data_IF_634687060337
#
_entry.id   IF_634687060337
#
_cell.length_a   1.000
_cell.length_b   1.000
_cell.length_c   1.000
_cell.angle_alpha   90.00
_cell.angle_beta   90.00
_cell.angle_gamma   90.00
#
_symmetry.space_group_name_H-M   'P 1'
#
loop_
_entity.id
_entity.type
_entity.pdbx_description
1 polymer ?
#
# COMPACT_ATOMS: atom_id res chain seq x y z
N UNK A 1 -15.47 -20.40 -23.92
CA UNK A 1 -16.10 -20.57 -22.99
C UNK A 1 -16.99 -20.38 -22.50
N UNK A 2 -18.16 -20.47 -22.56
CA UNK A 2 -19.10 -19.26 -21.94
C UNK A 2 -19.11 -19.60 -20.46
N UNK A 3 -18.45 -18.38 -19.85
CA UNK A 3 -18.61 -17.95 -18.22
C UNK A 3 -19.74 -18.91 -17.76
N UNK A 4 -19.48 -20.27 -16.78
CA UNK A 4 -20.83 -20.71 -15.93
C UNK A 4 -20.76 -19.26 -14.95
N UNK A 5 -22.05 -18.74 -14.45
CA UNK A 5 -22.23 -18.09 -14.09
C UNK A 5 -23.23 -19.20 -12.97
N UNK A 6 -22.20 -19.65 -12.40
CA UNK A 6 -23.05 -19.96 -11.17
C UNK A 6 -23.99 -19.37 -10.23
N UNK A 7 -25.44 -19.32 -10.63
CA UNK A 7 -26.33 -18.16 -9.85
C UNK A 7 -25.93 -18.15 -8.24
N UNK A 8 -25.38 -17.00 -7.91
CA UNK A 8 -25.25 -16.81 -6.27
C UNK A 8 -26.17 -16.27 -6.07
N UNK A 9 -27.19 -17.28 -5.27
CA UNK A 9 -28.43 -16.72 -4.25
C UNK A 9 -28.53 -15.47 -3.35
N UNK A 10 -29.47 -15.18 -3.75
CA UNK A 10 -30.26 -13.40 -3.59
C UNK A 10 -30.02 -13.80 -1.82
N UNK A 11 -29.52 -12.46 -0.72
CA UNK A 11 -29.72 -12.56 0.26
C UNK A 11 -30.91 -13.00 0.82
N UNK A 12 -30.95 -13.78 1.97
CA UNK A 12 -32.19 -13.50 2.63
C UNK A 12 -33.09 -12.75 3.05
N UNK A 13 -32.98 -11.42 3.38
CA UNK A 13 -33.22 -10.14 3.21
C UNK A 13 -34.36 -9.77 1.80
N UNK A 14 -33.46 -10.03 0.71
CA UNK A 14 -33.75 -10.01 -1.39
C UNK A 14 -35.42 -10.75 -1.18
N UNK A 15 -34.61 -11.93 -0.86
CA UNK A 15 -35.77 -13.32 -0.60
C UNK A 15 -36.80 -12.85 -0.54
N UNK A 16 -36.67 -12.18 1.08
CA UNK A 16 -37.90 -11.81 1.16
C UNK A 16 -38.79 -10.75 1.34
N UNK A 17 -38.00 -9.59 0.62
CA UNK A 17 -38.75 -9.00 0.26
C UNK A 17 -39.50 -9.21 -1.48
N UNK A 18 -38.78 -9.59 -2.17
CA UNK A 18 -39.28 -10.39 -3.28
C UNK A 18 -40.40 -11.31 -2.93
N UNK A 19 -40.48 -12.27 -2.12
CA UNK A 19 -41.48 -12.81 -1.76
C UNK A 19 -43.07 -11.97 -1.33
N UNK A 20 -42.58 -10.84 -1.23
CA UNK A 20 -43.36 -9.67 -0.14
C UNK A 20 -43.98 -9.04 -1.64
N UNK A 21 -43.70 -9.13 -2.64
CA UNK A 21 -43.96 -8.28 -4.09
C UNK A 21 -43.42 -6.84 -4.22
N UNK A 22 -41.66 -6.94 -3.63
CA UNK A 22 -41.21 -5.87 -3.54
C UNK A 22 -40.39 -6.10 -5.17
N UNK A 23 -40.01 -5.26 -5.79
CA UNK A 23 -38.91 -4.79 -6.89
C UNK A 23 -37.83 -4.11 -7.11
N UNK A 24 -37.18 -3.87 -7.80
CA UNK A 24 -35.54 -3.08 -7.78
C UNK A 24 -36.27 -1.62 -8.37
N UNK A 25 -37.43 -1.39 -8.84
CA UNK A 25 -38.23 -0.38 -8.53
C UNK A 25 -38.89 0.71 -7.57
N UNK A 26 -39.43 -0.74 -7.01
CA UNK A 26 -40.11 -0.25 -5.90
C UNK A 26 -40.25 -0.74 -4.35
N UNK A 27 -39.09 -0.80 -3.70
CA UNK A 27 -38.38 -1.28 -2.46
C UNK A 27 -38.67 -0.27 -1.19
N UNK A 28 -38.61 -0.57 -0.16
CA UNK A 28 -39.13 -0.31 1.13
C UNK A 28 -37.58 0.99 1.36
N UNK A 29 -38.13 2.01 1.89
CA UNK A 29 -37.61 2.72 2.53
C UNK A 29 -35.99 3.23 3.25
N UNK A 30 -35.93 2.06 4.07
CA UNK A 30 -35.20 1.24 5.15
C UNK A 30 -34.17 0.25 4.10
N UNK A 31 -34.14 0.34 3.29
CA UNK A 31 -33.16 -0.47 1.97
C UNK A 31 -32.66 -0.06 1.17
N UNK A 32 -31.37 -0.39 0.60
CA UNK A 32 -31.03 0.53 -0.82
C UNK A 32 -30.50 -0.74 -1.90
N UNK A 33 -30.41 0.13 -2.96
CA UNK A 33 -29.46 -1.12 -4.04
C UNK A 33 -27.91 -0.57 -3.83
N UNK A 34 -27.01 -1.41 -4.10
CA UNK A 34 -25.54 -0.90 -3.69
C UNK A 34 -25.17 -0.66 -5.19
N UNK A 35 -24.16 0.24 -5.03
CA UNK A 35 -23.98 1.09 -6.43
C UNK A 35 -22.65 0.00 -7.36
N UNK A 36 -22.78 -1.74 -6.41
CA UNK A 36 -21.49 -2.52 -6.95
C UNK A 36 -22.53 -2.88 -7.95
N UNK A 37 -22.54 -3.25 -9.11
CA UNK A 37 -23.07 -4.10 -10.00
C UNK A 37 -22.72 -4.65 -11.29
N UNK A 38 -22.89 -6.41 -11.27
CA UNK A 38 -22.09 -7.26 -12.21
C UNK A 38 -23.00 -7.70 -13.25
N UNK A 39 -24.25 -7.21 -13.29
CA UNK A 39 -25.33 -7.85 -14.35
C UNK A 39 -26.18 -6.75 -14.94
N UNK A 40 -27.23 -7.31 -15.65
CA UNK A 40 -28.15 -6.37 -16.35
C UNK A 40 -29.36 -6.05 -15.29
N UNK A 41 -29.02 -6.78 -14.39
CA UNK A 41 -30.23 -6.68 -13.16
C UNK A 41 -29.52 -6.00 -11.56
N UNK A 42 -30.56 -4.82 -11.35
CA UNK A 42 -29.78 -4.00 -10.46
C UNK A 42 -29.54 -4.93 -8.94
N UNK A 43 -30.19 -5.97 -8.98
CA UNK A 43 -30.03 -6.45 -7.81
C UNK A 43 -28.82 -7.65 -7.84
N UNK A 44 -28.19 -7.92 -9.04
CA UNK A 44 -26.93 -8.95 -9.45
C UNK A 44 -25.75 -7.78 -9.01
N UNK A 45 -25.48 -7.82 -7.59
CA UNK A 45 -24.52 -6.66 -6.76
C UNK A 45 -23.26 -7.82 -5.64
N UNK A 46 -22.55 -7.46 -5.51
CA UNK A 46 -21.89 -7.85 -4.24
C UNK A 46 -22.37 -8.23 -3.17
N UNK A 47 -23.49 -7.73 -2.83
CA UNK A 47 -24.15 -7.76 -1.57
C UNK A 47 -25.36 -8.78 -1.84
N UNK A 48 -25.35 -9.49 -3.12
CA UNK A 48 -26.69 -10.67 -3.62
C UNK A 48 -28.05 -9.54 -3.07
N UNK A 49 -28.04 -8.64 -3.58
CA UNK A 49 -29.42 -7.63 -3.49
C UNK A 49 -29.66 -6.26 -2.95
N UNK A 50 -30.87 -6.35 -2.14
CA UNK A 50 -30.64 -5.05 -0.86
C UNK A 50 -29.58 -5.27 -0.07
N UNK A 51 -29.29 -3.97 0.43
CA UNK A 51 -28.49 -3.85 1.35
C UNK A 51 -29.60 -3.01 2.24
N UNK A 52 -29.32 -2.94 3.71
CA UNK A 52 -29.91 -2.39 4.86
C UNK A 52 -29.53 -0.74 4.63
N UNK A 53 -30.09 0.24 4.85
CA UNK A 53 -29.41 1.61 5.05
C UNK A 53 -28.57 1.64 6.04
N UNK A 54 -27.95 2.70 6.22
CA UNK A 54 -26.66 2.57 7.17
C UNK A 54 -27.91 3.36 8.77
N UNK A 55 -28.80 4.00 8.51
CA UNK A 55 -29.57 4.47 9.78
C UNK A 55 -30.37 3.45 10.06
N UNK A 56 -31.07 2.69 9.67
CA UNK A 56 -31.72 1.88 9.86
C UNK A 56 -30.86 0.79 10.46
N UNK A 57 -29.39 0.15 9.67
CA UNK A 57 -29.16 -0.95 10.67
C UNK A 57 -28.59 -0.67 12.00
N UNK A 58 -28.41 1.11 12.42
CA UNK A 58 -27.95 1.12 13.58
C UNK A 58 -29.20 1.57 14.51
N UNK A 59 -30.72 1.56 13.96
CA UNK A 59 -31.36 0.84 15.02
C UNK A 59 -31.59 -0.20 15.07
N UNK A 60 -30.95 -0.70 14.41
CA UNK A 60 -31.27 -2.54 14.58
C UNK A 60 -30.47 -2.90 16.12
N UNK A 61 -30.90 -3.87 16.85
CA UNK A 61 -30.30 -4.88 17.93
C UNK A 61 -29.70 -5.91 17.55
N UNK A 62 -28.75 -6.64 17.84
CA UNK A 62 -27.98 -8.29 17.60
C UNK A 62 -28.23 -8.54 19.01
N UNK A 63 -27.51 -10.37 19.01
CA UNK A 63 -27.69 -10.81 20.10
C UNK A 63 -26.62 -11.86 20.00
N UNK A 64 -25.70 -12.34 20.42
CA UNK A 64 -24.87 -13.38 19.82
C UNK A 64 -25.19 -14.81 20.67
N UNK A 65 -24.58 -15.62 20.18
CA UNK A 65 -25.51 -17.08 20.66
C UNK A 65 -25.05 -17.29 22.36
N UNK A 66 -23.89 -16.11 22.78
CA UNK A 66 -24.17 -16.11 24.58
C UNK A 66 -24.67 -15.34 25.18
N UNK A 67 -25.69 -14.43 24.20
CA UNK A 67 -26.46 -13.67 24.88
C UNK A 67 -26.41 -12.00 24.48
N UNK A 68 -24.44 -11.93 24.85
CA UNK A 68 -24.00 -10.19 24.56
C UNK A 68 -25.11 -9.13 23.71
N UNK A 69 -25.07 -8.28 23.77
CA UNK A 69 -26.10 -7.44 22.89
C UNK A 69 -24.78 -6.67 21.62
N UNK A 70 -25.32 -6.65 20.92
CA UNK A 70 -23.99 -5.97 19.97
C UNK A 70 -25.46 -4.41 18.94
N UNK A 71 -25.14 -3.41 18.88
CA UNK A 71 -26.16 -2.44 18.10
C UNK A 71 -25.82 -2.65 16.43
N UNK A 72 -26.68 -2.75 15.80
CA UNK A 72 -26.03 -2.47 14.53
C UNK A 72 -25.10 -1.49 13.50
N UNK A 73 -24.77 -0.72 14.03
CA UNK A 73 -23.59 0.21 13.97
C UNK A 73 -22.36 -0.46 13.60
N UNK A 74 -22.27 -1.43 14.22
CA UNK A 74 -20.50 -2.36 13.92
C UNK A 74 -20.91 -2.99 12.76
N UNK A 75 -21.86 -3.01 11.94
CA UNK A 75 -21.63 -3.84 10.74
C UNK A 75 -22.16 -2.75 9.66
N UNK A 76 -21.88 -1.65 9.61
CA UNK A 76 -21.93 -0.50 8.76
C UNK A 76 -20.24 -0.65 7.83
N UNK A 77 -19.78 -1.31 8.30
CA UNK A 77 -18.15 -1.44 7.53
C UNK A 77 -17.76 -2.57 6.58
N UNK A 78 -18.43 -2.83 6.00
CA UNK A 78 -18.73 -3.86 5.18
C UNK A 78 -18.73 -5.42 5.49
N UNK A 79 -19.03 -6.49 4.53
CA UNK A 79 -19.66 -7.77 4.99
C UNK A 79 -18.31 -8.80 4.66
N UNK A 80 -18.47 -9.68 5.46
CA UNK A 80 -17.00 -10.93 5.01
C UNK A 80 -17.77 -12.19 4.38
N UNK A 81 -17.22 -12.65 3.69
CA UNK A 81 -17.62 -13.87 2.57
C UNK A 81 -16.40 -14.85 3.16
N UNK A 82 -16.66 -15.82 3.64
CA UNK A 82 -16.07 -17.38 4.49
C UNK A 82 -16.67 -18.43 4.08
N UNK A 83 -15.95 -19.31 4.12
CA UNK A 83 -16.61 -20.75 3.64
C UNK A 83 -17.69 -20.68 2.73
N UNK A 84 -18.06 -19.96 1.87
CA UNK A 84 -18.99 -19.74 0.55
C UNK A 84 -20.38 -19.35 1.46
N UNK A 85 -19.78 -18.73 3.26
CA UNK A 85 -21.44 -18.06 3.58
C UNK A 85 -20.66 -16.61 3.46
N UNK A 86 -21.92 -15.40 3.21
CA UNK A 86 -21.68 -14.17 3.09
C UNK A 86 -22.03 -13.76 4.61
N UNK A 87 -21.72 -13.32 5.44
CA UNK A 87 -21.65 -13.25 6.98
C UNK A 87 -22.12 -11.48 6.76
N UNK A 88 -22.93 -11.23 6.77
CA UNK A 88 -23.98 -9.77 6.72
C UNK A 88 -24.96 -9.64 7.63
N UNK A 89 -25.68 -8.65 8.18
CA UNK A 89 -27.24 -8.23 8.49
C UNK A 89 -28.00 -8.58 7.98
N UNK A 90 -28.00 -8.68 6.52
CA UNK A 90 -29.15 -8.84 5.44
C UNK A 90 -29.63 -11.08 5.53
N UNK A 91 -28.54 -11.17 5.79
CA UNK A 91 -28.59 -12.74 5.74
C UNK A 91 -28.61 -13.81 7.87
N UNK A 92 -28.66 -12.17 8.34
CA UNK A 92 -29.05 -12.44 9.68
C UNK A 92 -28.36 -13.54 9.99
N UNK A 93 -26.92 -13.11 9.69
CA UNK A 93 -25.31 -13.50 10.49
C UNK A 93 -24.24 -12.50 10.16
N UNK A 94 -24.64 -11.45 11.02
CA UNK A 94 -23.53 -10.75 11.20
C UNK A 94 -22.57 -11.00 11.88
N UNK A 95 -20.92 -10.80 11.55
CA UNK A 95 -19.78 -10.95 12.69
C UNK A 95 -19.63 -10.12 13.43
N UNK A 96 -19.01 -10.59 14.61
CA UNK A 96 -18.39 -9.93 15.16
C UNK A 96 -17.11 -10.41 16.03
N UNK A 97 -15.89 -9.45 16.36
CA UNK A 97 -14.69 -10.17 17.22
C UNK A 97 -15.39 -10.45 18.80
N UNK A 98 -15.35 -11.98 19.22
CA UNK A 98 -15.79 -12.07 20.38
C UNK A 98 -15.16 -11.60 21.77
N UNK A 99 -15.62 -10.64 22.23
CA UNK A 99 -14.90 -10.09 23.60
C UNK A 99 -14.50 -10.83 24.40
N UNK A 100 -14.49 -12.80 24.80
CA UNK A 100 -13.90 -13.14 26.05
C UNK A 100 -12.97 -14.20 24.99
N UNK A 101 -12.66 -13.97 23.59
CA UNK A 101 -11.46 -14.96 22.96
C UNK A 101 -11.50 -16.06 23.73
N UNK A 102 -12.39 -16.64 23.59
CA UNK A 102 -12.00 -18.13 24.40
C UNK A 102 -12.03 -18.84 22.21
N UNK A 103 -10.89 -19.63 22.64
CA UNK A 103 -10.45 -20.85 21.37
C UNK A 103 -11.66 -21.56 21.14
N UNK A 104 -12.17 -22.49 22.08
CA UNK A 104 -13.24 -23.19 22.05
C UNK A 104 -14.64 -22.62 22.43
N UNK A 105 -15.82 -22.77 21.60
CA UNK A 105 -16.93 -22.20 22.03
C UNK A 105 -18.09 -22.80 21.54
N UNK A 106 -18.77 -23.59 21.82
CA UNK A 106 -19.88 -25.03 21.32
C UNK A 106 -21.40 -23.58 20.67
N UNK A 107 -20.78 -22.31 21.40
CA UNK A 107 -21.87 -21.20 20.97
C UNK A 107 -21.87 -20.50 19.80
N UNK A 108 -20.90 -20.51 19.17
CA UNK A 108 -20.45 -20.15 17.90
C UNK A 108 -20.68 -21.22 16.64
N UNK A 109 -20.73 -20.55 15.51
CA UNK A 109 -21.03 -21.23 14.11
C UNK A 109 -19.71 -22.20 13.62
N UNK A 110 -19.81 -23.60 13.72
CA UNK A 110 -18.84 -24.15 13.52
C UNK A 110 -17.42 -23.85 12.51
N UNK A 111 -18.57 -23.21 11.48
CA UNK A 111 -17.54 -22.70 10.72
C UNK A 111 -16.76 -21.90 10.48
N UNK A 112 -16.59 -21.16 12.23
CA UNK A 112 -15.31 -20.51 12.34
C UNK A 112 -14.14 -21.44 12.39
N UNK A 113 -14.12 -22.78 12.51
CA UNK A 113 -13.23 -23.53 13.04
C UNK A 113 -11.85 -23.28 13.55
N UNK A 114 -10.87 -24.77 14.34
CA UNK A 114 -10.15 -24.38 15.03
C UNK A 114 -8.69 -24.26 14.47
N UNK A 115 -8.69 -22.84 14.20
CA UNK A 115 -7.26 -22.56 13.37
C UNK A 115 -6.51 -21.26 14.09
N UNK A 116 -5.37 -21.83 14.01
CA UNK A 116 -4.11 -20.34 14.80
C UNK A 116 -3.93 -19.32 14.35
N UNK A 117 -5.21 -19.23 13.12
CA UNK A 117 -5.37 -18.10 12.40
C UNK A 117 -6.32 -17.19 12.61
N UNK A 118 -7.51 -17.88 13.42
CA UNK A 118 -8.84 -17.36 13.90
C UNK A 118 -8.92 -16.10 14.52
N UNK A 119 -9.08 -15.33 14.06
CA UNK A 119 -10.08 -14.39 14.46
C UNK A 119 -11.16 -14.70 15.22
N UNK A 120 -11.15 -13.97 16.31
CA UNK A 120 -12.55 -15.34 17.56
C UNK A 120 -14.25 -14.39 16.81
N UNK A 121 -14.35 -14.87 15.53
CA UNK A 121 -15.95 -14.03 14.91
C UNK A 121 -16.86 -14.79 15.64
N UNK A 122 -17.56 -14.68 16.41
CA UNK A 122 -19.11 -14.47 16.80
C UNK A 122 -20.30 -14.10 15.66
N UNK A 123 -20.86 -15.22 15.18
CA UNK A 123 -22.00 -14.82 14.67
C UNK A 123 -22.80 -13.94 15.26
N UNK A 124 -23.62 -13.23 15.00
CA UNK A 124 -24.75 -12.20 15.95
C UNK A 124 -26.50 -12.49 14.62
N UNK A 125 -27.85 -12.64 15.72
CA UNK A 125 -28.60 -12.77 15.08
C UNK A 125 -29.53 -11.41 15.64
N UNK A 126 -30.72 -10.95 14.59
CA UNK A 126 -31.14 -9.81 14.87
C UNK A 126 -32.09 -10.26 16.06
N UNK A 127 -32.48 -9.19 17.36
CA UNK A 127 -33.09 -9.56 18.40
C UNK A 127 -34.49 -8.12 18.73
N UNK A 128 -35.27 -8.80 18.85
CA UNK A 128 -36.47 -7.65 19.15
C UNK A 128 -36.07 -7.12 20.38
N UNK A 129 -35.25 -7.87 21.20
CA UNK A 129 -35.09 -7.16 22.60
C UNK A 129 -34.55 -5.60 22.38
N UNK A 130 -34.82 -4.67 23.55
CA UNK A 130 -34.07 -3.55 23.48
C UNK A 130 -32.47 -3.42 24.26
N UNK A 131 -31.66 -3.25 23.34
CA UNK A 131 -30.16 -2.98 23.87
C UNK A 131 -29.99 -2.77 24.99
N UNK A 132 -29.35 -3.66 25.80
CA UNK A 132 -28.73 -3.57 27.52
C UNK A 132 -27.61 -3.39 27.22
N UNK A 133 -26.99 -2.23 27.96
CA UNK A 133 -25.31 -2.04 27.77
C UNK A 133 -25.07 -2.76 29.14
N UNK A 134 -25.56 -3.41 30.06
CA UNK A 134 -25.10 -3.89 30.97
C UNK A 134 -24.66 -5.52 30.68
N UNK A 135 -25.10 -5.98 29.40
CA UNK A 135 -25.38 -6.93 28.96
C UNK A 135 -24.60 -6.88 27.02
N UNK A 136 -24.13 -6.04 27.16
CA UNK A 136 -23.56 -5.94 25.68
C UNK A 136 -21.74 -6.26 25.65
N UNK A 137 -21.76 -6.69 24.39
CA UNK A 137 -20.55 -6.63 24.07
C UNK A 137 -19.27 -5.42 23.85
N UNK A 138 -19.94 -4.13 24.14
CA UNK A 138 -19.31 -3.10 24.24
C UNK A 138 -19.01 -2.99 26.17
N UNK A 139 -19.67 -3.29 26.49
CA UNK A 139 -19.03 -3.43 28.24
C UNK A 139 -18.22 -4.26 28.57
N UNK A 140 -18.62 -5.87 27.83
CA UNK A 140 -17.61 -6.87 27.68
C UNK A 140 -15.86 -6.21 27.44
N UNK A 141 -16.12 -5.87 26.83
CA UNK A 141 -14.62 -4.70 25.91
C UNK A 141 -14.12 -3.71 26.76
N UNK A 142 -14.90 -3.07 27.47
CA UNK A 142 -14.52 -2.09 28.65
C UNK A 142 -13.87 -2.65 29.47
N UNK A 143 -14.52 -4.08 30.09
CA UNK A 143 -13.95 -4.45 31.33
C UNK A 143 -12.69 -4.79 30.92
N UNK A 144 -12.51 -5.76 29.47
CA UNK A 144 -11.70 -6.36 29.68
C UNK A 144 -10.40 -5.55 29.13
N UNK A 145 -10.94 -4.56 28.88
CA UNK A 145 -9.46 -3.11 28.34
C UNK A 145 -9.24 -2.41 29.73
N UNK A 146 -9.85 -2.50 30.65
CA UNK A 146 -9.74 -2.13 31.77
C UNK A 146 -8.56 -3.23 32.12
N UNK A 147 -9.32 -4.60 32.65
CA UNK A 147 -7.83 -5.42 33.15
C UNK A 147 -6.95 -5.29 32.47
N UNK A 148 -7.18 -4.95 31.29
CA UNK A 148 -5.40 -5.20 30.12
C UNK A 148 -4.46 -4.19 31.02
N UNK A 149 -5.49 -2.89 30.68
CA UNK A 149 -4.62 -1.51 31.34
C UNK A 149 -3.83 -1.71 32.92
N UNK A 150 -4.58 -2.79 33.71
CA UNK A 150 -4.40 -2.94 34.85
C UNK A 150 -3.04 -3.73 35.02
N UNK A 151 -2.99 -4.71 34.05
CA UNK A 151 -2.21 -5.71 33.90
C UNK A 151 -0.56 -4.91 33.06
N UNK A 152 -1.02 -3.78 32.39
CA UNK A 152 0.30 -3.39 31.46
C UNK A 152 0.54 -1.90 32.74
N UNK A 153 -0.41 -1.63 33.99
CA UNK A 153 0.20 -0.36 35.17
C UNK A 153 1.17 -1.53 35.92
N UNK A 154 0.84 -2.63 36.16
CA UNK A 154 1.53 -3.70 37.23
C UNK A 154 2.93 -4.54 36.56
N UNK A 155 3.22 -4.56 35.15
CA UNK A 155 4.44 -4.75 34.49
C UNK A 155 5.09 -3.68 34.42
N UNK A 156 4.55 -2.25 33.97
CA UNK A 156 5.38 -1.09 34.06
C UNK A 156 6.19 -1.07 35.32
N UNK A 157 5.11 -1.46 36.92
CA UNK A 157 6.00 -1.44 38.20
C UNK A 157 6.90 -2.26 37.86
N UNK A 158 6.54 -3.95 37.61
CA UNK A 158 7.79 -4.84 37.71
C UNK A 158 9.02 -4.40 36.96
N UNK A 159 9.04 -3.99 35.86
CA UNK A 159 10.19 -3.21 35.26
C UNK A 159 10.81 -1.98 35.67
N UNK A 160 10.28 -1.18 36.99
CA UNK A 160 10.78 -0.04 37.13
C UNK A 160 10.39 1.00 36.00
N UNK A 161 9.53 0.55 35.48
CA UNK A 161 9.03 2.09 34.48
C UNK A 161 10.10 2.22 32.88
N UNK A 162 10.65 0.74 32.82
CA UNK A 162 11.41 1.07 31.82
C UNK A 162 10.71 0.25 30.67
N UNK A 163 9.59 0.55 30.42
CA UNK A 163 8.68 0.38 28.93
C UNK A 163 7.98 1.38 28.36
N UNK A 164 8.78 1.18 27.15
CA UNK A 164 8.03 1.87 26.08
C UNK A 164 7.08 1.26 25.37
N UNK A 165 5.78 1.81 25.29
CA UNK A 165 4.43 1.76 24.56
C UNK A 165 4.27 1.08 22.88
N UNK A 166 5.60 1.59 22.14
CA UNK A 166 5.48 0.99 21.07
C UNK A 166 6.78 -0.33 20.72
N UNK A 167 6.74 -1.03 22.12
CA UNK A 167 7.89 -1.84 22.17
C UNK A 167 7.19 -3.15 23.12
N UNK A 168 6.35 -2.33 23.74
CA UNK A 168 5.15 -3.38 25.03
C UNK A 168 3.90 -3.96 23.85
N UNK A 169 3.63 -4.97 23.62
CA UNK A 169 2.97 -5.47 23.01
C UNK A 169 1.77 -6.26 24.02
N UNK A 170 0.68 -6.82 23.96
CA UNK A 170 -0.05 -7.71 24.79
C UNK A 170 -0.50 -8.80 24.16
N UNK A 171 -0.18 -9.86 24.85
CA UNK A 171 -0.84 -11.09 24.09
C UNK A 171 -1.79 -11.71 24.60
N UNK A 172 -2.80 -11.72 23.60
CA UNK A 172 -4.18 -11.89 23.57
C UNK A 172 -4.19 -13.03 24.27
N UNK A 173 -3.23 -14.07 23.69
CA UNK A 173 -3.51 -15.80 23.84
C UNK A 173 -3.08 -15.92 25.13
N UNK A 174 -1.78 -15.69 25.62
CA UNK A 174 -0.81 -16.20 27.08
C UNK A 174 -1.51 -15.01 27.65
N UNK A 175 -2.51 -13.88 27.17
CA UNK A 175 -3.00 -12.84 28.17
C UNK A 175 -1.77 -12.10 29.32
N UNK A 176 -0.38 -12.25 28.49
CA UNK A 176 0.41 -11.41 29.42
C UNK A 176 1.17 -10.15 28.28
N UNK A 177 1.13 -9.32 29.19
CA UNK A 177 2.76 -8.18 28.66
C UNK A 177 3.58 -8.36 28.10
N UNK A 178 4.31 -8.04 26.76
CA UNK A 178 5.68 -8.69 25.89
C UNK A 178 6.13 -7.54 25.83
N UNK A 179 7.67 -7.22 25.89
CA UNK A 179 8.56 -6.02 25.50
C UNK A 179 9.70 -6.98 24.79
N UNK A 180 9.23 -6.49 23.41
CA UNK A 180 10.78 -6.63 22.91
C UNK A 180 11.09 -5.26 21.66
N UNK A 181 12.37 -5.23 22.51
CA UNK A 181 12.79 -4.10 21.47
C UNK A 181 13.23 -4.15 20.24
N UNK A 182 12.91 -3.49 18.90
CA UNK A 182 12.91 -3.39 18.14
C UNK A 182 13.32 -1.88 17.57
N UNK A 183 14.24 -1.88 17.14
CA UNK A 183 15.60 -0.40 16.42
C UNK A 183 14.38 0.29 15.62
N UNK A 184 14.46 -1.07 14.30
CA UNK A 184 13.50 -0.54 13.75
C UNK A 184 12.17 0.49 13.41
N UNK A 185 11.40 0.03 14.27
CA UNK A 185 10.03 0.53 14.95
C UNK A 185 10.51 1.95 15.24
N UNK A 186 11.48 2.25 16.67
CA UNK A 186 12.12 2.97 16.71
C UNK A 186 12.74 4.21 15.67
N UNK A 187 13.31 3.66 14.52
CA UNK A 187 13.66 4.67 13.78
C UNK A 187 13.02 5.04 12.92
N UNK A 188 11.37 4.07 12.79
CA UNK A 188 10.58 4.86 12.24
C UNK A 188 9.55 5.67 12.79
N UNK A 189 8.47 5.30 13.79
CA UNK A 189 8.50 6.73 14.74
C UNK A 189 8.78 6.59 16.14
N UNK A 190 9.68 7.22 16.49
CA UNK A 190 10.11 7.43 17.95
C UNK A 190 9.12 8.69 18.81
N UNK A 191 8.23 8.74 19.48
CA UNK A 191 7.56 9.51 20.59
C UNK A 191 8.47 11.05 21.28
N UNK A 192 9.63 10.18 22.09
CA UNK A 192 10.58 10.79 22.86
C UNK A 192 11.94 11.15 21.99
N UNK A 193 11.51 11.62 20.65
CA UNK A 193 12.31 12.23 19.59
C UNK A 193 12.59 13.85 20.44
N UNK A 194 14.28 14.03 21.16
CA UNK A 194 14.11 15.35 21.65
C UNK A 194 14.01 15.68 23.79
N UNK A 195 13.73 14.44 23.73
CA UNK A 195 13.04 13.67 25.44
C UNK A 195 14.17 12.47 25.72
N UNK A 196 13.34 12.25 27.00
CA UNK A 196 14.22 10.82 27.49
C UNK A 196 12.94 9.55 26.88
N UNK A 197 13.65 8.81 26.59
CA UNK A 197 13.48 7.43 26.06
C UNK A 197 12.62 6.51 27.29
N UNK A 198 11.49 6.19 27.35
CA UNK A 198 10.57 5.14 28.71
C UNK A 198 11.47 4.31 28.49
N UNK A 199 12.38 3.36 27.61
CA UNK A 199 12.84 2.11 27.59
C UNK A 199 13.68 2.45 28.51
N UNK A 200 15.18 3.10 27.88
CA UNK A 200 16.19 3.16 27.85
C UNK A 200 16.99 4.24 29.22
N UNK A 201 15.86 5.37 29.71
CA UNK A 201 16.08 6.19 30.61
C UNK A 201 17.26 6.91 29.98
N UNK A 202 17.44 7.56 28.91
CA UNK A 202 18.53 8.19 28.22
C UNK A 202 17.87 9.19 26.77
N UNK A 203 18.40 10.17 27.20
CA UNK A 203 18.15 11.19 26.07
C UNK A 203 18.04 10.98 24.85
N UNK A 204 17.33 11.17 24.06
CA UNK A 204 16.84 10.84 22.04
C UNK A 204 17.68 12.12 22.26
N UNK A 205 18.06 12.03 21.04
CA UNK A 205 19.39 13.33 20.51
C UNK A 205 17.74 13.54 19.41
N UNK A 206 18.30 15.26 19.31
CA UNK A 206 17.10 16.11 18.16
C UNK A 206 18.05 16.12 16.74
N UNK A 207 18.94 15.71 16.87
CA UNK A 207 20.33 15.92 15.97
C UNK A 207 19.85 14.64 15.25
N UNK A 208 19.73 14.86 13.61
CA UNK A 208 19.51 13.65 12.66
C UNK A 208 20.66 13.42 11.99
N UNK A 209 20.52 11.83 11.51
CA UNK A 209 21.80 11.45 10.83
C UNK A 209 21.57 10.00 10.44
N UNK A 210 22.46 9.68 9.84
CA UNK A 210 22.03 8.18 9.38
C UNK A 210 23.27 7.18 9.81
N UNK A 211 22.66 5.36 10.04
CA UNK A 211 24.01 4.66 9.84
C UNK A 211 24.47 4.06 8.27
N UNK A 212 26.00 4.85 7.74
CA UNK A 212 26.35 4.54 7.24
C UNK A 212 27.67 3.28 7.19
N UNK A 213 27.49 2.72 5.80
CA UNK A 213 28.22 1.52 5.94
C UNK A 213 28.67 1.10 4.21
N UNK A 214 29.98 0.15 4.46
CA UNK A 214 30.60 0.33 3.07
C UNK A 214 29.94 -1.42 2.33
N UNK A 215 29.53 -1.73 1.34
CA UNK A 215 29.40 -3.06 1.02
C UNK A 215 30.05 -3.55 -0.01
N UNK A 216 31.24 -4.38 0.31
CA UNK A 216 31.71 -5.13 -0.31
C UNK A 216 31.75 -6.62 -1.05
N UNK A 217 31.21 -6.29 -2.12
CA UNK A 217 30.53 -7.67 -3.31
C UNK A 217 31.73 -8.54 -3.80
N UNK A 218 31.99 -9.51 -3.61
CA UNK A 218 32.94 -10.42 -4.50
C UNK A 218 32.12 -11.47 -5.23
N UNK A 219 31.95 -11.43 -6.82
CA UNK A 219 31.63 -12.30 -7.60
C UNK A 219 32.83 -12.87 -8.22
N UNK A 220 32.44 -13.94 -8.96
CA UNK A 220 33.15 -14.94 -10.04
C UNK A 220 32.82 -14.82 -11.12
N UNK A 221 33.84 -13.82 -11.64
CA UNK A 221 32.98 -14.04 -13.20
C UNK A 221 32.78 -15.56 -14.27
N UNK A 222 31.76 -15.39 -14.73
CA UNK A 222 30.86 -16.63 -14.96
C UNK A 222 30.71 -16.35 -16.55
N UNK A 223 31.70 -16.04 -17.12
CA UNK A 223 30.82 -15.46 -18.41
C UNK A 223 31.50 -15.72 -19.86
N UNK A 224 32.12 -17.08 -19.68
CA UNK A 224 32.74 -17.92 -20.96
C UNK A 224 33.88 -17.35 -21.55
N UNK A 225 34.23 -16.35 -20.82
CA UNK A 225 35.17 -15.26 -21.49
C UNK A 225 36.54 -16.01 -21.20
N UNK A 226 38.13 -15.34 -21.74
CA UNK A 226 39.58 -15.55 -21.16
C UNK A 226 39.49 -15.55 -19.55
N UNK A 227 38.53 -14.79 -18.84
CA UNK A 227 38.87 -14.02 -17.04
C UNK A 227 37.78 -15.06 -16.66
N UNK A 228 37.03 -16.41 -17.13
CA UNK A 228 36.33 -16.86 -16.78
C UNK A 228 36.76 -16.89 -14.87
N UNK A 229 36.11 -17.32 -14.23
CA UNK A 229 36.73 -17.24 -13.15
C UNK A 229 37.90 -16.51 -11.94
N UNK A 230 38.13 -15.53 -12.66
CA UNK A 230 38.67 -14.17 -11.85
C UNK A 230 37.68 -13.41 -11.11
N UNK A 231 37.85 -12.99 -9.89
CA UNK A 231 37.43 -12.72 -8.59
C UNK A 231 37.79 -11.42 -9.11
N UNK A 232 35.85 -10.60 -8.87
CA UNK A 232 35.22 -9.55 -9.32
C UNK A 232 34.91 -9.01 -7.73
N UNK A 233 36.22 -7.64 -7.06
CA UNK A 233 35.61 -7.39 -6.07
C UNK A 233 35.45 -5.99 -6.44
N UNK A 234 33.82 -5.42 -5.77
CA UNK A 234 33.17 -4.01 -5.99
C UNK A 234 32.66 -3.70 -4.25
N UNK A 235 33.52 -2.89 -4.06
CA UNK A 235 32.91 -1.83 -3.34
C UNK A 235 31.79 -0.66 -3.65
N UNK A 236 30.40 -0.83 -2.78
CA UNK A 236 29.77 0.20 -2.78
C UNK A 236 29.71 0.84 -1.45
N UNK A 237 30.17 2.13 -1.40
CA UNK A 237 31.09 3.35 -0.23
C UNK A 237 29.45 3.76 0.15
N UNK A 238 29.36 4.32 1.46
CA UNK A 238 28.62 4.91 2.14
C UNK A 238 27.33 4.71 1.79
N UNK A 239 26.71 3.17 1.76
CA UNK A 239 25.21 2.80 1.77
C UNK A 239 24.87 3.42 2.76
N UNK A 240 23.24 3.75 2.92
CA UNK A 240 22.29 4.78 3.96
C UNK A 240 22.05 3.03 4.61
N UNK A 241 21.59 3.13 5.78
CA UNK A 241 20.60 2.20 5.99
C UNK A 241 19.19 3.05 6.19
N UNK A 242 19.19 3.51 6.47
CA UNK A 242 17.90 4.46 6.76
C UNK A 242 17.50 5.01 5.52
N UNK A 243 16.29 4.85 4.73
CA UNK A 243 15.63 6.14 3.38
C UNK A 243 15.90 7.52 4.24
N UNK A 244 15.67 8.12 4.85
CA UNK A 244 15.55 9.12 5.73
C UNK A 244 16.67 9.42 7.16
N UNK A 245 16.82 10.30 7.02
CA UNK A 245 17.52 10.81 8.28
C UNK A 245 17.34 10.65 9.55
N UNK A 246 17.65 9.86 10.50
CA UNK A 246 16.95 9.35 11.85
C UNK A 246 17.49 10.27 12.85
N UNK A 247 17.10 10.45 14.17
CA UNK A 247 17.66 10.43 15.32
C UNK A 247 19.21 9.77 15.44
N UNK A 248 20.11 10.90 15.74
CA UNK A 248 21.75 10.05 16.06
C UNK A 248 21.63 8.93 17.14
N UNK A 249 21.43 8.94 18.07
CA UNK A 249 21.37 8.10 19.34
C UNK A 249 20.09 7.09 18.72
N UNK A 250 19.15 6.46 17.56
CA UNK A 250 18.78 5.67 17.16
C UNK A 250 19.64 4.96 16.38
N UNK A 251 20.02 5.73 15.43
CA UNK A 251 21.35 5.40 14.63
C UNK A 251 22.62 4.42 15.24
N UNK A 252 22.89 5.03 16.57
CA UNK A 252 24.01 4.58 17.51
C UNK A 252 23.48 3.35 18.09
N UNK A 253 22.21 3.06 18.02
CA UNK A 253 21.66 1.51 18.84
C UNK A 253 21.53 0.56 17.68
N UNK A 254 21.09 0.79 16.20
CA UNK A 254 21.00 0.46 15.07
C UNK A 254 21.99 -0.31 14.72
N UNK A 255 23.60 0.71 14.61
CA UNK A 255 24.77 0.17 14.55
C UNK A 255 25.25 -0.89 15.47
N UNK A 256 25.13 -0.98 16.78
CA UNK A 256 25.50 -1.99 18.06
C UNK A 256 24.39 -3.10 17.96
N UNK A 257 23.44 -3.22 17.31
CA UNK A 257 23.09 -4.76 17.15
C UNK A 257 23.00 -4.91 15.70
N UNK A 258 24.12 -4.99 14.95
CA UNK A 258 24.40 -5.53 13.85
C UNK A 258 23.27 -5.64 12.89
N UNK A 259 22.06 -4.74 13.04
CA UNK A 259 20.83 -4.67 12.14
C UNK A 259 21.33 -4.71 10.91
N UNK A 260 22.43 -4.19 10.55
CA UNK A 260 23.51 -3.96 9.02
C UNK A 260 23.44 -5.56 8.04
N UNK A 261 23.88 -6.32 9.01
CA UNK A 261 24.30 -7.80 8.75
C UNK A 261 23.26 -8.55 8.34
N UNK A 262 22.02 -8.27 9.56
CA UNK A 262 20.82 -9.48 9.58
C UNK A 262 19.65 -8.97 8.07
N UNK A 263 20.06 -7.46 8.10
CA UNK A 263 19.55 -6.83 6.79
C UNK A 263 19.88 -7.06 5.14
N UNK A 264 21.10 -7.74 5.28
CA UNK A 264 21.97 -7.84 4.55
C UNK A 264 22.19 -9.36 3.93
N UNK A 265 22.19 -9.71 4.98
CA UNK A 265 22.07 -11.58 5.23
C UNK A 265 20.77 -11.99 4.12
N UNK A 266 19.66 -11.48 4.73
CA UNK A 266 18.30 -12.06 3.55
C UNK A 266 18.47 -11.46 2.13
N UNK A 267 19.14 -10.86 1.59
CA UNK A 267 19.43 -10.12 0.58
C UNK A 267 20.73 -11.06 -0.85
N UNK A 268 20.98 -11.88 0.05
CA UNK A 268 22.12 -12.86 -0.37
C UNK A 268 21.99 -13.70 -2.03
N UNK A 269 21.63 -13.09 -2.87
CA UNK A 269 21.00 -13.48 -4.19
C UNK A 269 22.27 -12.95 -5.15
N UNK A 270 23.61 -11.99 -4.58
CA UNK A 270 24.41 -11.51 -5.07
C UNK A 270 26.02 -11.97 -4.82
N UNK A 271 26.35 -13.37 -4.99
CA UNK A 271 27.92 -13.41 -4.40
C UNK A 271 27.82 -13.39 -2.56
N UNK A 272 29.63 -13.52 -2.56
CA UNK A 272 29.22 -13.29 -0.98
C UNK A 272 29.80 -11.78 -0.83
N UNK A 273 28.60 -11.67 0.13
CA UNK A 273 28.85 -10.20 0.53
C UNK A 273 29.57 -9.64 1.86
N UNK A 274 30.41 -9.12 1.95
CA UNK A 274 31.20 -8.08 3.52
C UNK A 274 30.86 -7.17 3.70
N UNK A 275 30.22 -6.26 4.73
CA UNK A 275 29.74 -5.40 5.61
C UNK A 275 31.30 -4.64 6.23
N UNK A 276 31.20 -3.61 5.65
CA UNK A 276 32.80 -2.72 6.04
C UNK A 276 32.19 -1.03 6.89
N UNK A 277 33.12 -0.83 7.33
CA UNK A 277 33.19 0.89 7.84
C UNK A 277 31.87 0.71 8.73
N UNK A 278 31.07 0.21 9.79
CA UNK A 278 29.52 0.76 10.47
C UNK A 278 29.98 2.18 11.07
N UNK A 279 29.84 3.39 10.57
CA UNK A 279 29.69 4.50 11.15
C UNK A 279 28.28 5.25 11.24
N UNK A 280 28.15 5.83 12.57
CA UNK A 280 27.02 6.87 12.56
C UNK A 280 27.29 8.69 12.28
N UNK A 281 26.64 9.05 10.99
CA UNK A 281 27.08 10.42 10.87
C UNK A 281 25.99 11.23 10.23
N UNK A 282 26.07 12.46 10.11
CA UNK A 282 25.12 13.62 9.68
C UNK A 282 24.75 13.36 8.58
N UNK A 283 26.32 13.58 7.64
CA UNK A 283 26.05 13.37 6.80
C UNK A 283 27.31 12.22 5.93
N UNK A 284 27.37 11.47 5.30
CA UNK A 284 28.61 10.81 4.84
C UNK A 284 29.63 11.30 4.39
N UNK A 285 30.54 10.87 5.51
CA UNK A 285 32.46 11.13 5.34
C UNK A 285 32.49 10.37 4.37
N UNK A 286 33.20 10.72 3.55
CA UNK A 286 34.22 10.43 1.81
C UNK A 286 35.80 10.19 2.20
N UNK A 287 36.07 9.55 2.53
CA UNK A 287 38.11 8.96 2.58
C UNK A 287 38.59 8.96 1.22
N UNK A 288 39.15 10.12 0.63
CA UNK A 288 39.77 9.77 -0.25
C UNK A 288 40.74 8.94 -0.34
N UNK A 289 41.56 9.43 0.44
CA UNK A 289 42.75 8.62 0.58
C UNK A 289 42.71 6.73 0.59
N UNK A 290 41.78 6.18 1.14
CA UNK A 290 41.47 5.03 1.55
C UNK A 290 40.77 4.75 -0.22
N UNK A 291 40.09 5.80 -0.74
CA UNK A 291 39.39 5.30 -1.80
C UNK A 291 40.67 5.31 -3.32
N UNK A 292 41.59 6.13 -3.32
CA UNK A 292 42.99 5.97 -3.69
C UNK A 292 43.27 4.60 -3.65
N UNK A 293 43.44 4.04 -2.14
CA UNK A 293 44.44 2.66 -1.80
C UNK A 293 43.48 1.49 -2.66
N UNK A 294 42.19 1.32 -2.59
CA UNK A 294 41.02 0.54 -2.63
C UNK A 294 41.06 0.24 -4.17
N UNK A 295 41.36 1.56 -5.21
CA UNK A 295 41.53 1.85 -6.79
C UNK A 295 43.17 1.37 -6.92
N UNK A 296 44.00 1.24 -6.30
CA UNK A 296 45.59 1.09 -6.51
C UNK A 296 45.24 -0.82 -6.46
N UNK A 297 44.37 -1.22 -5.30
CA UNK A 297 44.77 -2.44 -5.27
C UNK A 297 43.30 -3.37 -5.88
N UNK A 298 42.89 -2.41 -7.14
CA UNK A 298 41.73 -2.98 -8.28
C UNK A 298 40.41 -3.07 -8.07
N UNK A 299 40.26 -2.72 -7.06
CA UNK A 299 38.78 -2.94 -6.38
C UNK A 299 38.01 -1.83 -7.35
N UNK A 300 36.91 -1.93 -7.88
CA UNK A 300 35.67 -0.69 -8.46
C UNK A 300 35.17 -0.63 -7.39
N UNK A 301 35.35 1.02 -6.87
CA UNK A 301 34.94 2.08 -5.92
C UNK A 301 34.03 2.57 -6.73
N UNK A 302 32.20 2.21 -5.65
CA UNK A 302 31.39 2.96 -6.24
C UNK A 302 30.87 4.30 -5.30
N UNK A 303 30.03 4.75 -4.78
CA UNK A 303 29.26 5.54 -3.99
C UNK A 303 28.22 5.61 -3.70
N UNK A 304 27.20 5.20 -3.21
CA UNK A 304 25.88 5.29 -3.22
C UNK A 304 25.22 6.39 -3.50
N UNK A 305 25.43 7.41 -3.27
CA UNK A 305 25.31 9.25 -3.29
C UNK A 305 25.22 9.45 -4.84
N UNK A 306 26.12 8.63 -5.67
CA UNK A 306 26.67 9.19 -6.75
C UNK A 306 25.79 8.15 -7.98
N UNK A 307 25.61 6.90 -7.29
CA UNK A 307 24.30 6.42 -8.14
C UNK A 307 23.24 6.55 -8.30
N UNK A 308 22.76 7.47 -7.04
CA UNK A 308 21.50 7.83 -6.93
C UNK A 308 20.94 9.44 -7.55
N UNK A 309 22.12 9.92 -7.57
CA UNK A 309 22.65 11.10 -8.31
C UNK A 309 21.99 10.83 -10.04
N UNK A 310 23.04 10.15 -10.65
CA UNK A 310 22.62 9.21 -11.59
C UNK A 310 21.21 9.29 -12.11
N UNK A 311 20.56 8.35 -11.61
CA UNK A 311 19.49 7.72 -11.57
C UNK A 311 18.19 8.80 -11.64
N UNK A 312 18.66 10.02 -11.04
CA UNK A 312 18.13 10.94 -10.88
C UNK A 312 18.13 11.57 -12.23
N UNK A 313 18.94 11.68 -12.71
CA UNK A 313 19.37 13.04 -13.50
C UNK A 313 19.00 12.15 -15.21
N UNK A 314 19.12 10.95 -15.29
CA UNK A 314 18.81 9.30 -16.21
C UNK A 314 17.35 9.87 -16.39
N UNK A 315 16.55 9.94 -15.01
CA UNK A 315 14.94 9.80 -14.75
C UNK A 315 14.80 11.53 -15.59
N UNK A 316 15.20 12.36 -14.77
CA UNK A 316 14.89 13.61 -15.66
C UNK A 316 15.19 13.94 -17.28
N UNK A 317 15.88 13.48 -17.65
CA UNK A 317 16.28 13.42 -19.18
C UNK A 317 15.49 12.28 -20.15
N UNK A 318 15.27 11.12 -19.21
CA UNK A 318 13.67 10.46 -20.35
C UNK A 318 13.11 11.24 -19.77
N UNK A 319 12.31 12.24 -18.93
CA UNK A 319 11.16 12.80 -18.70
C UNK A 319 11.01 14.12 -19.59
N UNK A 320 12.25 14.63 -19.93
CA UNK A 320 12.79 15.90 -20.98
C UNK A 320 12.54 15.80 -22.71
N UNK A 321 13.11 13.92 -22.94
CA UNK A 321 13.05 13.46 -24.04
C UNK A 321 11.42 13.12 -24.26
N UNK A 322 10.75 12.32 -23.20
CA UNK A 322 9.31 11.66 -23.55
C UNK A 322 8.34 13.36 -23.53
N UNK A 323 8.81 14.69 -23.41
CA UNK A 323 7.67 15.18 -23.51
C UNK A 323 8.43 16.19 -24.50
N UNK A 324 10.09 16.34 -25.06
CA UNK A 324 10.13 16.65 -26.37
C UNK A 324 9.25 15.73 -27.88
N UNK A 325 9.15 14.21 -27.30
CA UNK A 325 8.51 13.62 -28.53
C UNK A 325 7.24 14.02 -28.46
N UNK A 326 6.83 13.54 -27.51
CA UNK A 326 4.90 14.52 -27.14
C UNK A 326 4.59 15.63 -27.94
N UNK A 327 5.74 16.62 -27.64
CA UNK A 327 5.32 17.86 -28.33
C UNK A 327 5.59 17.79 -29.87
N UNK A 328 6.60 17.49 -30.56
CA UNK A 328 6.73 16.79 -31.70
C UNK A 328 5.57 15.96 -32.24
N UNK A 329 4.83 14.67 -31.38
CA UNK A 329 3.35 14.17 -31.87
C UNK A 329 2.71 15.55 -32.26
N UNK A 330 2.56 15.96 -31.03
CA UNK A 330 1.40 16.83 -31.34
C UNK A 330 1.77 18.30 -32.08
N UNK A 331 2.75 19.02 -32.79
CA UNK A 331 3.39 19.97 -33.75
C UNK A 331 2.64 18.81 -35.15
N UNK A 332 3.08 17.74 -35.15
CA UNK A 332 2.96 16.59 -36.71
C UNK A 332 1.33 16.58 -36.29
N UNK A 333 0.33 16.62 -35.78
CA UNK A 333 -1.16 16.30 -35.40
C UNK A 333 -1.84 17.61 -35.71
N UNK A 334 -1.04 19.19 -34.95
CA UNK A 334 -1.81 19.95 -35.75
C UNK A 334 -1.11 20.53 -37.40
N UNK A 335 -0.15 19.46 -37.48
CA UNK A 335 0.21 20.09 -39.14
C UNK A 335 -0.61 19.55 -40.02
N UNK A 336 -1.17 18.07 -39.15
CA UNK A 336 -2.18 17.09 -40.57
C UNK A 336 -3.62 17.65 -40.28
N UNK A 337 -3.75 18.05 -39.13
CA UNK A 337 -5.63 18.39 -38.68
C UNK A 337 -6.16 19.80 -38.52
N UNK A 338 -4.94 20.44 -38.09
CA UNK A 338 -5.07 21.99 -37.51
C UNK A 338 -5.16 22.01 -36.21
N UNK A 339 -5.31 23.07 -35.63
CA UNK A 339 -5.15 23.26 -34.11
C UNK A 339 -7.01 23.46 -34.09
N UNK A 340 -7.51 24.21 -35.18
CA UNK A 340 -9.29 24.17 -35.24
C UNK A 340 -9.29 22.89 -35.81
N UNK A 341 -9.13 21.88 -35.72
CA UNK A 341 -9.76 20.39 -35.91
C UNK A 341 -9.46 19.70 -34.70
N UNK A 342 -8.85 20.15 -33.49
CA UNK A 342 -8.71 19.40 -32.28
C UNK A 342 -10.01 19.35 -32.22
N UNK A 343 -10.51 18.27 -32.04
CA UNK A 343 -11.84 18.60 -30.91
C UNK A 343 -11.94 19.44 -29.64
N UNK A 344 -12.96 20.60 -29.38
CA UNK A 344 -12.73 21.49 -28.77
C UNK A 344 -12.44 21.30 -27.26
N UNK A 345 -13.04 19.88 -26.81
CA UNK A 345 -12.86 19.21 -25.25
C UNK A 345 -11.68 18.46 -25.05
N UNK A 346 -10.66 18.39 -26.46
CA UNK A 346 -9.76 17.05 -26.41
C UNK A 346 -8.34 17.45 -25.81
N UNK A 347 -7.98 16.76 -25.01
CA UNK A 347 -6.57 16.60 -24.23
C UNK A 347 -5.11 17.38 -24.81
N UNK A 348 -5.50 16.90 -26.36
CA UNK A 348 -4.51 17.44 -26.90
C UNK A 348 -4.47 19.01 -27.48
N UNK A 349 -5.79 19.63 -27.42
CA UNK A 349 -5.59 21.23 -27.32
C UNK A 349 -5.28 21.22 -26.33
N UNK A 350 -5.84 21.40 -25.21
CA UNK A 350 -5.27 21.60 -23.76
C UNK A 350 -3.94 21.78 -23.64
N UNK A 351 -3.18 20.55 -24.03
CA UNK A 351 -1.61 20.54 -24.05
C UNK A 351 -0.82 21.30 -24.72
N UNK A 352 -1.78 21.69 -26.79
CA UNK A 352 -0.81 22.71 -26.83
C UNK A 352 -1.02 23.92 -27.23
N UNK A 353 -1.77 24.54 -26.38
CA UNK A 353 -1.98 25.43 -26.12
C UNK A 353 -1.28 25.89 -24.40
N UNK A 354 -1.09 24.66 -23.46
CA UNK A 354 0.14 24.88 -22.62
C UNK A 354 1.25 24.18 -22.86
N UNK A 355 1.54 23.71 -23.62
CA UNK A 355 3.16 22.85 -23.91
C UNK A 355 3.99 24.12 -25.23
N UNK A 356 3.18 24.27 -26.28
CA UNK A 356 3.89 25.16 -27.53
C UNK A 356 3.00 26.71 -27.21
N UNK A 357 2.41 27.25 -26.81
CA UNK A 357 2.22 28.53 -26.44
C UNK A 357 1.01 29.23 -27.83
N UNK A 358 0.79 29.85 -27.83
CA UNK A 358 -0.14 30.78 -28.93
C UNK A 358 0.72 31.07 -29.98
N UNK A 359 1.54 31.40 -30.20
CA UNK A 359 2.52 31.86 -31.48
C UNK A 359 3.15 30.86 -31.98
N UNK A 360 3.67 29.61 -31.78
CA UNK A 360 3.70 28.63 -31.88
C UNK A 360 2.92 27.55 -33.19
N UNK A 361 1.52 27.66 -32.09
CA UNK A 361 0.42 27.46 -32.86
C UNK A 361 -0.46 27.80 -34.24
N UNK A 362 0.43 29.18 -34.14
CA UNK A 362 -0.19 30.28 -35.15
C UNK A 362 0.83 29.95 -36.88
N UNK A 363 2.17 29.90 -35.97
CA UNK A 363 3.16 29.36 -37.32
C UNK A 363 2.78 28.36 -37.51
N UNK A 364 2.12 26.55 -36.69
CA UNK A 364 2.31 25.64 -37.51
C UNK A 364 1.16 25.62 -38.27
N UNK A 365 0.03 26.58 -38.18
CA UNK A 365 -1.42 26.76 -38.88
C UNK A 365 -0.76 27.49 -40.17
N UNK A 366 0.17 28.16 -40.26
CA UNK A 366 0.79 29.01 -41.58
C UNK A 366 1.32 28.35 -42.27
N UNK A 367 2.69 27.83 -41.55
CA UNK A 367 3.16 26.04 -42.93
C UNK A 367 2.79 25.21 -43.16
N UNK A 368 1.12 24.68 -42.19
CA UNK A 368 -0.34 24.11 -42.57
C UNK A 368 -0.70 24.95 -43.94
N UNK A 369 -1.21 25.57 -43.85
CA UNK A 369 -2.07 27.16 -45.20
C UNK A 369 -0.52 26.62 -45.94
N UNK A 370 0.38 27.30 -46.46
CA UNK A 370 1.64 27.38 -46.90
C UNK A 370 1.68 25.87 -48.13
N UNK A 371 2.05 25.15 -47.08
CA UNK A 371 1.97 23.12 -47.65
C UNK A 371 0.55 22.90 -48.76
N UNK A 372 -0.48 23.61 -48.28
CA UNK A 372 -1.91 23.41 -48.78
C UNK A 372 -1.85 24.39 -50.36
N UNK A 373 -0.96 25.15 -50.45
CA UNK A 373 -1.86 26.70 -51.57
C UNK A 373 -0.33 25.93 -52.44
N UNK A 374 1.15 25.28 -51.79
CA UNK A 374 1.87 24.51 -52.87
C UNK A 374 1.11 23.53 -53.76
N UNK A 375 1.22 23.38 -54.89
CA UNK A 375 0.50 22.73 -55.96
C UNK A 375 0.97 20.73 -55.86
N UNK A 376 0.47 20.42 -55.41
CA UNK A 376 0.90 18.97 -55.87
C UNK A 376 1.60 18.57 -57.43
N UNK A 377 2.78 18.58 -57.29
CA UNK A 377 3.57 18.62 -58.27
C UNK A 377 3.24 16.82 -58.87
N UNK A 378 2.27 16.75 -59.43
CA UNK A 378 1.64 15.52 -60.20
C UNK A 378 2.80 15.20 -60.97
N UNK A 379 3.34 14.16 -61.12
CA UNK A 379 4.75 13.66 -61.98
C UNK A 379 3.98 13.37 -63.31
N UNK A 380 4.92 13.72 -64.43
CA UNK A 380 3.65 13.76 -65.51
C UNK A 380 3.27 11.59 -65.94
N UNK A 381 4.05 11.09 -65.43
CA UNK A 381 3.90 9.69 -65.06
C UNK A 381 1.98 9.15 -64.83
N UNK A 382 1.45 10.28 -64.42
CA UNK A 382 0.11 10.21 -64.04
C UNK A 382 -0.69 10.41 -64.89
N UNK A 383 -0.01 10.99 -66.28
CA UNK A 383 -0.85 11.32 -67.21
C UNK A 383 -1.11 10.26 -68.28
N UNK A 384 -0.45 9.36 -68.58
CA UNK A 384 -0.12 8.23 -69.24
C UNK A 384 -0.82 6.91 -69.29
N UNK A 385 -1.81 6.95 -68.25
CA UNK A 385 -2.43 5.63 -67.96
C UNK A 385 -4.08 5.96 -68.19
N UNK A 386 -4.16 6.97 -69.58
CA UNK A 386 -5.65 6.33 -70.04
C UNK A 386 -5.52 6.05 -71.08
N UNK A 387 -6.33 5.20 -71.78
CA UNK A 387 -6.58 5.00 -72.65
C UNK A 387 -6.19 4.53 -74.08
N UNK A 388 -5.37 3.72 -74.90
CA UNK A 388 -6.20 3.21 -76.11
C UNK A 388 -5.47 1.92 -76.23
N UNK A 389 -6.18 0.83 -76.63
CA UNK A 389 -6.23 -0.12 -77.68
C UNK A 389 -4.88 -0.65 -78.36
#
# INVERSE_FOLDING_TARGET
>A
MPGIVMPMEYNLLTQRLLAAGYTAEHYPDYVRIPSSRWGNDPLQNLSHGFEFTPDYLKSMVFKTGCGLYVKGSEFCHGDMSYMGVLWSPENDCPTICCPHRKHECDLRSPLFGDGRATAYHCDCHVTEDPYDYAMSVDKAYQDYNAKVKQQYDDFCRKKGGHVCRIHAHYDDWDGKWSQNYNVLSCAHHCPHVGDMCDLTHTPVSRKKGNVFYDKKITQIRNDGTLFNGEKIVKIIKGVRLFESAKSLTICERAAKQSIVEEQESHCRREGQVEILNIRVEQRESRDLMQDLQDIRDGIEVIHESDLKKQAKQQKRERRQQNQEKKIKKLEKKIMEVGFSGLGENSLDRRHAMKWLGNDRIKELEAIRKERRNDPVQMSIFDFIGGDIS
#
